data_IF_934947155699
#
_entry.id   IF_934947155699
#
_cell.length_a   1.000
_cell.length_b   1.000
_cell.length_c   1.000
_cell.angle_alpha   90.00
_cell.angle_beta   90.00
_cell.angle_gamma   90.00
#
_symmetry.space_group_name_H-M   'P 1'
#
loop_
_entity.id
_entity.type
_entity.pdbx_description
1 polymer ?
#
# COMPACT_ATOMS: atom_id res chain seq x y z
N UNK A 1 30.96 13.96 19.59
CA UNK A 1 30.75 13.08 20.09
C UNK A 1 29.93 11.94 19.67
N UNK A 2 31.14 10.90 19.46
CA UNK A 2 30.41 9.66 18.92
C UNK A 2 29.33 8.92 19.87
N UNK A 3 28.26 9.03 19.86
CA UNK A 3 26.76 8.45 20.36
C UNK A 3 26.89 7.10 20.27
N UNK A 4 27.07 5.99 21.04
CA UNK A 4 27.27 4.97 21.81
C UNK A 4 25.73 4.11 20.67
N UNK A 5 25.94 3.19 19.66
CA UNK A 5 24.83 2.59 19.31
C UNK A 5 24.23 1.69 20.48
N UNK A 6 22.61 2.21 20.76
CA UNK A 6 22.15 1.80 21.66
C UNK A 6 22.06 -0.14 21.18
N UNK A 7 22.27 -1.36 22.23
CA UNK A 7 22.17 -2.73 21.91
C UNK A 7 20.45 -3.06 21.07
N UNK A 8 20.62 -3.30 20.04
CA UNK A 8 19.11 -4.00 19.40
C UNK A 8 18.26 -4.56 19.99
N UNK A 9 17.01 -4.18 20.76
CA UNK A 9 17.05 -4.71 21.76
C UNK A 9 16.43 -3.52 23.15
N UNK A 10 17.28 -2.92 23.32
CA UNK A 10 16.72 -1.57 24.14
C UNK A 10 15.46 -0.96 23.62
N UNK A 11 14.52 -1.38 25.01
CA UNK A 11 13.69 -0.34 24.78
C UNK A 11 13.73 1.17 24.68
N UNK A 12 13.31 1.89 23.46
CA UNK A 12 13.32 3.30 23.20
C UNK A 12 12.49 3.83 24.09
N UNK A 13 13.05 4.85 24.94
CA UNK A 13 12.58 5.92 25.54
C UNK A 13 11.76 6.92 24.84
N UNK A 14 10.72 7.16 25.41
CA UNK A 14 9.65 8.35 25.67
C UNK A 14 10.73 10.04 25.25
N UNK A 15 12.39 9.88 26.06
CA UNK A 15 13.11 11.20 25.69
C UNK A 15 13.54 11.11 24.46
N UNK A 16 13.88 9.64 23.67
CA UNK A 16 15.10 9.95 22.46
C UNK A 16 13.45 9.79 21.25
N UNK A 17 11.94 9.46 21.45
CA UNK A 17 11.05 9.35 20.43
C UNK A 17 11.01 10.80 20.34
N UNK A 18 10.67 11.59 21.50
CA UNK A 18 10.93 13.25 21.21
C UNK A 18 11.98 14.00 20.52
N UNK A 19 13.02 13.80 20.79
CA UNK A 19 14.35 14.20 20.58
C UNK A 19 14.16 13.56 18.75
N UNK A 20 14.21 12.75 18.50
CA UNK A 20 13.44 12.22 17.26
C UNK A 20 12.68 12.74 16.03
N UNK A 21 11.50 13.67 17.03
CA UNK A 21 10.62 14.07 16.13
C UNK A 21 10.70 15.43 15.78
N UNK A 22 11.81 16.09 16.60
CA UNK A 22 12.15 17.38 16.74
C UNK A 22 13.43 17.14 15.09
N UNK A 23 14.03 16.16 15.05
CA UNK A 23 14.99 15.86 14.04
C UNK A 23 14.76 15.72 12.55
N UNK A 24 14.02 15.25 12.98
CA UNK A 24 13.24 14.41 11.89
C UNK A 24 13.04 15.72 10.49
N UNK A 25 13.78 15.42 9.17
CA UNK A 25 12.98 15.97 7.96
C UNK A 25 11.53 15.90 7.60
N UNK A 26 10.96 16.57 6.79
CA UNK A 26 9.69 16.07 6.03
C UNK A 26 9.63 15.23 5.49
N UNK A 27 10.90 15.45 4.60
CA UNK A 27 10.65 13.90 3.86
C UNK A 27 10.54 12.28 4.24
N UNK A 28 11.67 12.96 5.75
CA UNK A 28 11.45 11.34 6.59
C UNK A 28 10.15 11.40 7.27
N UNK A 29 9.72 11.79 7.46
CA UNK A 29 8.08 12.01 7.98
C UNK A 29 6.98 11.16 6.75
N UNK A 30 7.32 11.95 5.84
CA UNK A 30 6.75 11.25 4.14
C UNK A 30 6.89 10.13 4.32
N UNK A 31 7.84 9.60 3.79
CA UNK A 31 8.65 8.38 3.49
C UNK A 31 7.93 7.52 5.26
N UNK A 32 8.34 7.54 6.45
CA UNK A 32 7.43 6.83 7.03
C UNK A 32 5.52 6.67 7.23
N UNK A 33 5.27 7.77 6.88
CA UNK A 33 4.02 8.21 6.38
C UNK A 33 3.46 6.58 5.28
N UNK A 34 4.70 6.81 4.33
CA UNK A 34 4.27 5.77 3.16
C UNK A 34 4.66 4.28 3.72
N UNK A 35 5.59 4.22 4.24
CA UNK A 35 5.79 2.54 4.86
C UNK A 35 4.42 2.08 5.73
N UNK A 36 3.99 3.42 6.63
CA UNK A 36 2.95 3.09 7.20
C UNK A 36 1.63 2.72 6.60
N UNK A 37 1.35 3.37 5.38
CA UNK A 37 0.24 3.49 4.87
C UNK A 37 0.45 1.81 4.02
N UNK A 38 1.42 1.43 3.60
CA UNK A 38 1.53 0.24 2.22
C UNK A 38 2.19 -0.71 2.97
N UNK A 39 2.22 -0.88 4.36
CA UNK A 39 2.70 -1.33 5.63
C UNK A 39 4.12 -2.05 4.93
N UNK A 40 4.61 -2.24 4.12
CA UNK A 40 5.89 -2.23 3.14
C UNK A 40 6.51 -1.74 2.45
N UNK A 41 7.44 -1.10 1.57
CA UNK A 41 7.65 -0.54 0.59
C UNK A 41 9.41 -1.01 0.09
N UNK A 42 9.69 -0.79 -0.75
CA UNK A 42 10.69 -1.47 -1.64
C UNK A 42 11.50 0.29 -1.54
N UNK A 43 12.89 -0.24 -1.66
CA UNK A 43 13.88 1.28 -1.69
C UNK A 43 13.87 1.61 -3.09
N UNK A 44 13.20 1.17 -3.72
CA UNK A 44 12.95 2.09 -5.28
C UNK A 44 11.40 2.55 -5.26
N UNK A 45 10.67 1.69 -4.64
CA UNK A 45 9.42 2.82 -4.64
C UNK A 45 9.23 3.90 -3.69
N UNK A 46 10.28 3.68 -2.72
CA UNK A 46 10.33 4.78 -2.07
C UNK A 46 11.24 6.05 -2.47
N UNK A 47 12.16 5.46 -3.79
CA UNK A 47 13.13 6.52 -4.31
C UNK A 47 12.27 7.53 -5.17
N UNK A 48 11.07 6.57 -5.94
CA UNK A 48 10.38 7.01 -6.79
C UNK A 48 9.19 8.29 -6.58
N UNK A 49 8.50 7.67 -5.14
CA UNK A 49 7.65 8.81 -4.46
C UNK A 49 8.81 10.07 -3.46
N UNK A 50 9.49 9.71 -3.13
CA UNK A 50 10.63 10.74 -2.25
C UNK A 50 11.71 10.98 -2.73
N UNK A 51 12.40 10.77 -3.64
CA UNK A 51 13.53 11.40 -4.30
C UNK A 51 13.21 11.86 -5.87
N UNK A 52 12.10 12.02 -6.63
CA UNK A 52 12.10 11.79 -7.92
C UNK A 52 12.72 13.05 -8.48
N UNK A 53 13.34 13.99 -7.33
CA UNK A 53 13.51 15.48 -7.59
C UNK A 53 15.29 15.74 -7.80
N UNK A 54 15.56 14.58 -7.53
CA UNK A 54 17.08 14.25 -7.58
C UNK A 54 17.33 13.34 -8.81
N UNK A 55 18.79 13.50 -9.46
CA UNK A 55 18.97 12.83 -10.77
C UNK A 55 20.09 11.94 -10.67
N UNK A 56 20.02 10.76 -11.11
CA UNK A 56 21.58 9.69 -11.68
C UNK A 56 22.34 9.52 -9.91
N UNK A 57 23.36 9.56 -10.00
CA UNK A 57 23.75 9.48 -8.65
C UNK A 57 23.99 9.75 -7.39
N UNK A 58 23.37 11.34 -7.89
CA UNK A 58 23.05 11.78 -6.15
C UNK A 58 22.18 11.23 -5.28
N UNK A 59 20.59 10.82 -6.73
CA UNK A 59 19.37 10.12 -6.39
C UNK A 59 20.23 9.05 -5.33
N UNK A 60 21.02 8.25 -5.53
CA UNK A 60 21.02 6.62 -4.97
C UNK A 60 22.03 6.94 -4.06
N UNK A 61 22.18 7.82 -3.68
CA UNK A 61 23.43 8.66 -2.62
C UNK A 61 22.78 8.98 -1.22
N UNK A 62 21.55 9.84 -1.74
CA UNK A 62 20.68 10.74 -0.46
C UNK A 62 19.98 9.41 0.14
N UNK A 63 19.25 8.67 -0.93
CA UNK A 63 18.07 7.90 -0.70
C UNK A 63 18.76 6.89 0.27
N UNK A 64 20.00 5.94 0.01
CA UNK A 64 20.73 5.28 0.92
C UNK A 64 21.07 6.08 2.06
N UNK A 65 21.64 7.39 2.38
CA UNK A 65 21.71 7.93 3.34
C UNK A 65 20.81 8.06 4.22
N UNK A 66 19.17 8.61 3.64
CA UNK A 66 17.93 8.82 4.11
C UNK A 66 17.72 7.48 4.77
N UNK A 67 17.13 6.70 3.86
CA UNK A 67 17.34 5.10 4.82
C UNK A 67 18.19 4.58 5.66
N UNK A 68 19.19 4.84 5.21
CA UNK A 68 20.41 4.12 6.55
C UNK A 68 20.14 4.90 7.81
N UNK A 69 19.81 5.97 8.02
CA UNK A 69 19.67 7.14 9.04
C UNK A 69 18.71 6.88 9.54
N UNK A 70 17.08 6.24 8.86
CA UNK A 70 16.04 5.78 9.34
C UNK A 70 16.04 4.55 9.71
N UNK A 71 16.84 3.54 9.52
CA UNK A 71 17.48 2.32 10.06
C UNK A 71 17.80 2.27 11.28
N UNK A 72 19.12 3.24 11.23
CA UNK A 72 19.92 3.73 12.51
C UNK A 72 18.84 4.19 13.68
N UNK A 73 17.94 4.46 13.22
CA UNK A 73 17.11 5.55 14.48
C UNK A 73 16.10 4.36 14.91
N UNK A 74 16.03 3.14 13.90
CA UNK A 74 14.95 2.12 14.23
C UNK A 74 13.44 2.74 14.14
N UNK A 75 12.86 3.70 13.21
CA UNK A 75 11.92 4.15 12.87
C UNK A 75 11.80 3.19 11.56
N UNK A 76 12.47 2.50 10.80
CA UNK A 76 12.19 1.59 9.70
C UNK A 76 13.19 0.43 9.83
N UNK A 77 12.96 -0.97 9.58
CA UNK A 77 13.17 -2.45 9.64
C UNK A 77 13.32 -2.41 8.21
N UNK A 78 14.83 -2.84 7.50
CA UNK A 78 14.93 -3.76 6.65
C UNK A 78 14.52 -5.06 6.87
N UNK A 79 13.99 -5.73 5.64
CA UNK A 79 13.63 -6.91 5.97
C UNK A 79 14.70 -8.06 5.31
N UNK A 80 15.48 -8.85 5.84
CA UNK A 80 16.14 -9.27 5.22
C UNK A 80 15.51 -10.59 4.12
N UNK A 81 15.96 -11.24 2.71
CA UNK A 81 15.34 -12.50 2.82
C UNK A 81 15.85 -13.53 2.87
N UNK A 82 15.02 -14.56 2.92
CA UNK A 82 15.42 -15.72 3.90
C UNK A 82 16.00 -16.89 2.84
N UNK A 83 16.33 -16.73 1.34
CA UNK A 83 16.56 -17.50 0.61
C UNK A 83 17.76 -16.34 -0.61
N UNK A 84 18.91 -16.65 -0.69
CA UNK A 84 19.76 -16.52 -2.06
C UNK A 84 19.83 -15.18 -2.71
N UNK A 85 21.31 -14.55 -2.35
CA UNK A 85 21.47 -13.23 -3.15
C UNK A 85 21.78 -12.14 -2.25
N UNK A 86 23.32 -11.76 -3.21
CA UNK A 86 24.18 -10.86 -2.55
C UNK A 86 23.53 -9.63 -2.22
N UNK A 87 23.14 -8.60 -0.92
CA UNK A 87 22.68 -8.26 -0.72
C UNK A 87 23.77 -6.56 -0.93
N UNK A 88 23.71 -6.32 -2.01
CA UNK A 88 24.55 -5.16 -2.32
C UNK A 88 23.00 -3.65 -2.66
N UNK A 89 22.68 -2.66 -1.83
CA UNK A 89 21.74 -1.54 -2.35
C UNK A 89 20.81 -1.70 -1.79
N UNK A 90 20.61 -0.42 -1.34
CA UNK A 90 19.56 0.15 0.10
C UNK A 90 18.14 -0.28 -1.46
N UNK A 91 18.33 -0.11 -2.64
CA UNK A 91 17.29 -0.26 -3.90
C UNK A 91 16.31 -1.28 -3.64
N UNK A 92 17.01 -2.79 -3.23
CA UNK A 92 16.36 -3.90 -3.80
C UNK A 92 15.75 -4.42 -1.93
N UNK A 93 16.03 -3.44 -1.29
CA UNK A 93 15.73 -3.57 0.84
C UNK A 93 14.00 -3.75 0.31
N UNK A 94 13.33 -4.37 1.18
CA UNK A 94 11.96 -4.19 1.71
C UNK A 94 12.22 -3.24 2.72
N UNK A 95 11.54 -2.43 3.62
CA UNK A 95 10.90 -1.69 4.37
C UNK A 95 9.79 -1.97 5.15
N UNK A 96 9.89 -1.95 6.42
CA UNK A 96 8.86 -1.91 7.10
C UNK A 96 8.58 -0.95 8.28
N UNK A 97 7.61 -0.71 9.41
CA UNK A 97 7.78 0.04 10.22
C UNK A 97 8.64 -0.74 11.39
N UNK A 98 10.01 -0.09 11.97
CA UNK A 98 9.90 -0.22 13.09
C UNK A 98 9.38 0.37 14.37
N UNK A 99 9.81 0.28 15.80
CA UNK A 99 9.49 0.42 16.96
C UNK A 99 9.35 2.02 16.93
N UNK A 100 10.62 2.49 16.73
CA UNK A 100 10.33 4.23 16.96
C UNK A 100 9.61 4.43 15.98
N UNK A 101 9.28 4.24 14.92
CA UNK A 101 8.45 4.91 14.07
C UNK A 101 6.66 4.29 14.05
N UNK A 102 6.50 3.71 14.67
CA UNK A 102 4.97 3.52 15.64
C UNK A 102 4.66 4.25 16.60
N UNK A 103 5.62 4.82 17.03
CA UNK A 103 5.90 5.70 18.26
C UNK A 103 5.55 7.34 18.03
N UNK A 104 6.37 7.29 17.01
CA UNK A 104 6.80 8.74 16.28
C UNK A 104 5.41 8.85 15.99
N UNK A 105 4.30 7.71 15.01
CA UNK A 105 3.16 8.40 14.37
C UNK A 105 1.92 8.07 15.58
N UNK A 106 2.17 7.62 16.60
CA UNK A 106 1.38 7.61 18.14
C UNK A 106 1.53 8.94 18.30
N UNK A 107 2.87 9.62 18.30
CA UNK A 107 2.89 10.83 19.00
C UNK A 107 2.14 12.04 17.68
N UNK A 108 2.28 12.19 16.78
CA UNK A 108 2.12 12.54 15.55
C UNK A 108 0.39 12.65 15.61
N UNK A 109 -0.21 11.78 16.50
CA UNK A 109 -1.51 11.48 16.02
C UNK A 109 -2.16 12.34 17.63
N UNK A 110 -1.45 12.40 18.84
CA UNK A 110 -2.05 12.60 20.12
C UNK A 110 -2.41 11.41 21.01
N UNK A 111 -1.93 10.23 20.43
CA UNK A 111 -2.03 8.91 20.97
C UNK A 111 -1.27 8.69 22.12
N UNK A 112 -1.99 8.04 23.42
CA UNK A 112 -1.27 7.39 24.41
C UNK A 112 -0.25 6.81 24.38
N UNK A 113 1.34 7.42 24.62
CA UNK A 113 2.28 6.54 24.57
C UNK A 113 2.79 5.54 25.50
N UNK A 114 0.95 5.08 26.27
CA UNK A 114 1.17 4.09 27.47
C UNK A 114 0.67 2.99 27.03
N UNK A 115 1.45 2.27 27.82
CA UNK A 115 1.49 0.47 28.50
C UNK A 115 1.83 -0.78 26.76
N UNK A 116 1.00 -0.26 25.83
CA UNK A 116 0.53 -0.78 25.21
C UNK A 116 2.42 -1.10 24.23
N UNK A 117 2.90 -2.93 24.49
CA UNK A 117 4.33 -3.33 24.13
C UNK A 117 4.34 -3.40 22.47
N UNK A 118 4.70 -2.16 21.87
CA UNK A 118 5.01 -1.83 20.27
C UNK A 118 6.14 -2.96 20.39
N UNK A 119 5.79 -4.26 19.25
CA UNK A 119 6.72 -5.22 19.03
C UNK A 119 6.89 -4.73 17.76
N UNK A 120 8.52 -4.94 17.64
CA UNK A 120 8.69 -5.66 16.12
C UNK A 120 8.03 -6.56 15.11
N UNK A 121 7.81 -6.08 14.47
CA UNK A 121 6.83 -7.19 13.13
C UNK A 121 8.25 -8.43 13.35
N UNK A 122 7.26 -10.10 13.39
CA UNK A 122 7.36 -11.12 13.41
C UNK A 122 7.95 -11.49 11.65
N UNK A 123 8.99 -12.10 11.78
CA UNK A 123 9.47 -12.46 10.27
C UNK A 123 8.04 -12.93 9.36
N UNK A 124 8.42 -12.41 8.75
CA UNK A 124 7.27 -12.24 7.40
C UNK A 124 7.00 -12.87 6.18
N UNK A 125 6.60 -14.22 5.87
CA UNK A 125 6.52 -15.14 4.96
C UNK A 125 6.29 -14.43 3.88
N UNK A 126 7.41 -14.93 2.59
CA UNK A 126 7.55 -14.57 1.36
C UNK A 126 6.17 -14.06 0.22
N UNK A 127 5.39 -15.07 0.15
CA UNK A 127 4.20 -15.08 -0.06
C UNK A 127 3.68 -13.12 0.34
N UNK A 128 3.23 -13.37 1.32
CA UNK A 128 3.05 -12.00 2.06
C UNK A 128 3.63 -10.68 1.62
N UNK A 129 4.95 -10.75 1.42
CA UNK A 129 5.78 -9.24 0.84
C UNK A 129 6.00 -9.53 -0.27
N UNK A 130 5.73 -10.47 -1.09
CA UNK A 130 5.46 -10.14 -2.51
C UNK A 130 3.99 -9.65 -2.75
N UNK A 131 3.16 -9.97 -2.15
CA UNK A 131 2.03 -9.58 -2.20
C UNK A 131 1.58 -7.68 -1.83
N UNK A 132 2.10 -7.93 -0.44
CA UNK A 132 1.92 -6.42 -0.21
C UNK A 132 2.97 -5.44 -0.88
N UNK A 133 4.40 -5.92 -1.73
CA UNK A 133 5.48 -4.95 -2.28
C UNK A 133 4.40 -5.11 -3.68
N UNK A 134 3.29 -5.90 -4.11
CA UNK A 134 2.49 -5.64 -5.27
C UNK A 134 1.58 -4.30 -5.49
N UNK A 135 0.72 -4.56 -4.24
CA UNK A 135 -0.30 -3.54 -3.36
C UNK A 135 0.61 -2.28 -3.48
N UNK A 136 2.12 -2.33 -2.87
CA UNK A 136 2.84 -1.06 -3.03
C UNK A 136 2.98 -0.10 -3.97
N UNK A 137 3.39 -1.20 -5.28
CA UNK A 137 3.70 -1.03 -6.47
C UNK A 137 2.60 -0.20 -7.12
N UNK A 138 1.46 -0.26 -7.18
CA UNK A 138 -0.10 0.07 -7.28
C UNK A 138 -0.04 1.75 -6.96
N UNK A 139 0.20 1.53 -6.01
CA UNK A 139 0.34 3.14 -5.15
C UNK A 139 1.51 4.16 -5.79
N UNK A 140 2.52 3.47 -6.09
CA UNK A 140 3.26 4.00 -6.28
C UNK A 140 3.11 4.34 -7.63
N UNK A 141 2.56 3.83 -9.17
CA UNK A 141 2.35 4.01 -10.18
C UNK A 141 0.97 5.14 -9.91
N UNK A 142 0.23 4.75 -9.31
CA UNK A 142 -1.05 5.50 -9.18
C UNK A 142 -0.54 7.40 -8.86
N UNK A 143 0.96 7.51 -8.25
CA UNK A 143 1.04 9.01 -7.52
C UNK A 143 1.89 9.48 -8.61
N UNK A 144 2.62 8.79 -9.26
CA UNK A 144 3.39 9.03 -10.34
C UNK A 144 2.54 9.55 -12.06
N UNK A 145 1.56 8.51 -12.07
CA UNK A 145 0.91 9.15 -13.16
C UNK A 145 -0.57 9.96 -12.64
N UNK A 146 -0.58 10.44 -11.56
CA UNK A 146 -1.87 11.50 -11.14
C UNK A 146 -1.77 13.08 -11.96
N UNK A 147 -0.43 13.34 -12.02
CA UNK A 147 -0.35 14.54 -12.82
C UNK A 147 0.25 14.76 -13.97
N UNK A 148 0.49 13.40 -14.84
CA UNK A 148 0.62 13.34 -16.05
C UNK A 148 -0.80 13.23 -16.52
N UNK A 149 -1.99 12.39 -15.80
CA UNK A 149 -2.95 12.11 -16.77
C UNK A 149 -4.04 12.82 -16.16
N UNK A 150 -3.62 13.88 -15.14
CA UNK A 150 -4.83 14.41 -14.89
C UNK A 150 -6.11 14.55 -13.60
N UNK A 151 -5.07 13.51 -13.30
CA UNK A 151 -6.05 13.09 -11.66
C UNK A 151 -5.63 13.70 -10.20
N UNK A 152 -6.34 13.74 -9.22
CA UNK A 152 -6.00 13.66 -7.47
C UNK A 152 -6.01 12.07 -7.37
N UNK A 153 -5.13 11.78 -6.56
CA UNK A 153 -5.37 10.91 -5.38
C UNK A 153 -5.78 11.25 -4.23
N UNK A 154 -7.18 11.20 -4.16
CA UNK A 154 -7.76 12.07 -2.73
C UNK A 154 -7.63 11.07 -1.73
N UNK A 155 -7.75 9.41 -2.02
CA UNK A 155 -7.09 8.39 -1.00
C UNK A 155 -6.80 7.32 -1.11
N UNK A 156 -5.91 6.23 -0.29
CA UNK A 156 -5.47 5.25 -1.17
C UNK A 156 -4.96 4.30 0.28
N UNK A 157 -5.74 3.40 0.66
CA UNK A 157 -6.25 2.80 1.82
C UNK A 157 -5.49 1.03 1.78
N UNK A 158 -4.01 0.83 2.01
CA UNK A 158 -4.11 -0.54 2.10
C UNK A 158 -4.45 -1.31 2.97
N UNK A 159 -4.11 -3.06 3.31
CA UNK A 159 -4.97 -3.62 4.12
C UNK A 159 -4.12 -3.42 5.50
N UNK A 160 -4.29 -3.18 6.15
CA UNK A 160 -5.94 -3.65 6.71
C UNK A 160 -6.87 -2.21 6.89
N UNK A 161 -6.01 -0.90 6.50
CA UNK A 161 -6.59 0.22 6.72
C UNK A 161 -8.41 -0.28 5.64
N UNK A 162 -7.89 -0.36 4.27
CA UNK A 162 -8.83 -0.85 3.50
C UNK A 162 -10.44 -1.70 3.90
N UNK A 163 -10.43 -2.45 5.15
CA UNK A 163 -11.15 -3.15 5.33
C UNK A 163 -12.32 -2.75 5.62
N UNK A 164 -13.63 -3.63 5.09
CA UNK A 164 -15.00 -2.87 5.37
C UNK A 164 -15.45 -3.61 6.51
N UNK A 165 -16.76 -2.90 7.27
CA UNK A 165 -17.83 -3.67 7.66
C UNK A 165 -18.83 -4.22 6.49
N UNK A 166 -19.19 -5.83 6.25
CA UNK A 166 -19.77 -6.82 5.14
C UNK A 166 -21.29 -6.11 5.78
N UNK A 167 -21.97 -5.63 6.89
CA UNK A 167 -23.06 -5.72 7.60
C UNK A 167 -23.66 -7.01 8.17
N UNK A 168 -23.09 -8.10 8.37
CA UNK A 168 -23.01 -9.46 8.92
C UNK A 168 -22.30 -9.48 10.11
N UNK A 169 -21.47 -8.21 10.65
CA UNK A 169 -20.67 -8.27 11.76
C UNK A 169 -19.19 -8.88 11.02
N UNK A 170 -19.14 -9.08 10.11
CA UNK A 170 -17.98 -9.42 9.52
C UNK A 170 -16.92 -8.18 8.61
N UNK A 171 -16.29 -8.64 8.09
CA UNK A 171 -15.63 -7.73 7.18
C UNK A 171 -15.07 -8.02 5.49
N UNK A 172 -15.14 -7.19 4.77
CA UNK A 172 -15.24 -6.95 3.41
C UNK A 172 -13.83 -6.61 3.56
N UNK A 173 -12.54 -7.69 3.05
CA UNK A 173 -10.89 -7.50 2.71
C UNK A 173 -10.37 -7.39 1.56
N UNK A 174 -10.40 -6.03 0.89
CA UNK A 174 -10.04 -5.48 0.08
C UNK A 174 -8.59 -5.29 -0.24
N UNK A 175 -7.75 -6.24 -1.14
CA UNK A 175 -5.94 -5.61 -0.71
C UNK A 175 -5.55 -4.12 -0.73
N UNK A 176 -6.56 -2.96 -1.46
CA UNK A 176 -6.90 -1.76 -1.22
C UNK A 176 -8.24 -1.44 -1.56
N UNK A 177 -8.36 -0.21 -1.17
CA UNK A 177 -9.19 1.06 -1.41
C UNK A 177 -8.85 2.46 -2.27
N UNK A 178 -9.24 2.92 -3.15
CA UNK A 178 -8.76 4.17 -3.20
C UNK A 178 -9.69 5.07 -3.83
N UNK A 179 -9.80 6.27 -3.87
CA UNK A 179 -10.09 7.55 -4.77
C UNK A 179 -9.64 8.24 -5.06
N UNK A 180 -10.29 8.26 -6.46
CA UNK A 180 -9.13 9.49 -7.14
C UNK A 180 -10.46 10.32 -7.72
N UNK A 181 -10.22 11.56 -8.24
CA UNK A 181 -11.12 12.37 -8.72
C UNK A 181 -10.21 13.42 -10.01
N UNK A 182 -11.05 13.84 -10.63
CA UNK A 182 -10.78 14.40 -12.07
C UNK A 182 -12.19 15.51 -12.26
N UNK A 183 -12.19 16.70 -12.87
CA UNK A 183 -12.63 17.75 -13.42
C UNK A 183 -14.12 17.37 -12.03
N UNK A 184 -14.00 17.15 -11.28
CA UNK A 184 -14.82 17.30 -9.93
C UNK A 184 -16.23 15.81 -9.91
N UNK A 185 -15.48 15.05 -10.27
CA UNK A 185 -16.10 13.71 -10.45
C UNK A 185 -14.84 12.75 -9.23
N UNK A 186 -15.89 12.29 -8.75
CA UNK A 186 -14.65 11.09 -8.00
C UNK A 186 -15.21 9.69 -7.98
N UNK A 187 -14.24 8.95 -8.33
CA UNK A 187 -14.36 7.86 -8.50
C UNK A 187 -13.92 6.78 -6.97
N UNK A 188 -14.69 5.85 -6.75
CA UNK A 188 -14.11 5.04 -5.48
C UNK A 188 -14.12 3.42 -6.07
N UNK A 189 -12.99 2.92 -5.66
CA UNK A 189 -12.43 1.28 -6.01
C UNK A 189 -11.57 0.90 -5.03
N UNK A 190 -12.73 -0.56 -5.14
CA UNK A 190 -11.66 -1.48 -3.99
C UNK A 190 -10.46 -2.39 -5.15
N UNK A 191 -9.83 -2.71 -4.76
CA UNK A 191 -8.98 -3.57 -5.41
C UNK A 191 -8.52 -4.68 -4.96
N UNK A 192 -8.17 -5.53 -5.64
CA UNK A 192 -7.32 -6.61 -5.65
C UNK A 192 -6.44 -7.04 -6.59
N UNK A 193 -5.22 -8.02 -5.99
CA UNK A 193 -3.89 -7.69 -6.78
C UNK A 193 -3.80 -9.35 -7.12
N UNK A 194 -3.89 -9.90 -8.28
CA UNK A 194 -3.67 -11.38 -7.67
C UNK A 194 -2.12 -11.69 -8.57
N UNK A 195 -1.39 -12.23 -7.69
CA UNK A 195 0.02 -12.54 -8.17
C UNK A 195 -0.17 -14.15 -8.91
N UNK A 196 -1.13 -14.63 -9.24
CA UNK A 196 -1.36 -15.41 -9.92
C UNK A 196 -1.20 -16.82 -9.02
N UNK A 197 -0.75 -16.70 -7.69
CA UNK A 197 -0.34 -18.01 -6.72
C UNK A 197 -1.69 -18.22 -6.13
N UNK A 198 -3.16 -17.93 -6.30
CA UNK A 198 -4.36 -18.02 -5.61
C UNK A 198 -4.81 -19.06 -6.87
N UNK A 199 -5.45 -20.03 -6.28
CA UNK A 199 -6.61 -21.04 -6.69
C UNK A 199 -7.73 -20.09 -7.17
N UNK A 200 -7.87 -20.28 -8.78
CA UNK A 200 -9.56 -19.94 -9.06
C UNK A 200 -10.25 -20.06 -8.35
N UNK A 201 -10.90 -20.99 -7.80
CA UNK A 201 -12.38 -21.19 -6.68
C UNK A 201 -11.84 -20.10 -5.57
N UNK A 202 -10.81 -20.10 -4.65
CA UNK A 202 -10.45 -19.17 -3.68
C UNK A 202 -11.20 -17.41 -4.41
N UNK A 203 -10.02 -17.23 -5.48
CA UNK A 203 -10.54 -15.94 -6.08
C UNK A 203 -12.36 -15.94 -6.22
N UNK A 204 -13.01 -16.74 -6.53
CA UNK A 204 -14.19 -16.49 -7.24
C UNK A 204 -14.95 -16.51 -6.02
N UNK A 205 -14.62 -17.56 -4.76
CA UNK A 205 -15.22 -17.24 -3.71
C UNK A 205 -15.02 -15.87 -3.17
N UNK A 206 -14.26 -14.83 -3.29
CA UNK A 206 -13.56 -13.39 -2.49
C UNK A 206 -14.33 -12.85 -3.94
N UNK A 207 -14.76 -13.05 -5.16
CA UNK A 207 -15.57 -12.32 -5.56
C UNK A 207 -17.15 -12.04 -5.64
N UNK A 208 -17.25 -13.14 -4.74
CA UNK A 208 -18.94 -14.14 -4.48
C UNK A 208 -19.64 -12.83 -3.30
N UNK A 209 -18.44 -12.90 -2.89
CA UNK A 209 -18.57 -12.03 -1.53
C UNK A 209 -18.82 -10.60 -1.56
N UNK A 210 -18.18 -9.87 -2.72
CA UNK A 210 -18.35 -8.68 -2.99
C UNK A 210 -20.17 -8.66 -3.68
N UNK A 211 -20.20 -9.45 -4.76
CA UNK A 211 -21.62 -9.49 -5.20
C UNK A 211 -22.57 -9.63 -3.90
N UNK A 212 -22.41 -10.67 -3.36
CA UNK A 212 -23.42 -10.44 -1.90
C UNK A 212 -23.43 -9.05 -1.51
N UNK A 213 -22.50 -8.63 -0.74
CA UNK A 213 -22.25 -6.93 -0.73
C UNK A 213 -23.27 -6.58 -0.82
N UNK A 214 -23.08 -5.98 -2.18
CA UNK A 214 -23.67 -5.33 -2.97
C UNK A 214 -24.90 -5.76 -3.29
N UNK A 215 -25.44 -6.82 -3.43
CA UNK A 215 -26.72 -7.80 -3.59
C UNK A 215 -27.88 -7.47 -2.30
N UNK A 216 -26.91 -7.48 -1.07
CA UNK A 216 -27.57 -7.14 0.39
C UNK A 216 -27.90 -5.41 0.45
N UNK A 217 -27.77 -4.57 -0.79
CA UNK A 217 -28.05 -3.04 -0.42
C UNK A 217 -26.84 -2.77 0.86
N UNK A 218 -25.45 -3.10 0.54
CA UNK A 218 -24.32 -2.89 1.70
C UNK A 218 -23.59 -1.52 0.84
N UNK A 219 -23.46 -0.19 1.42
CA UNK A 219 -22.35 0.77 1.25
C UNK A 219 -21.20 0.68 1.43
N UNK A 220 -20.63 0.76 0.84
CA UNK A 220 -18.80 0.93 1.16
C UNK A 220 -18.14 2.38 1.34
N UNK A 221 -16.98 2.83 1.48
CA UNK A 221 -15.84 3.93 1.30
C UNK A 221 -16.98 5.11 1.16
N UNK A 222 -17.11 6.24 1.93
CA UNK A 222 -18.37 7.25 0.97
C UNK A 222 -19.70 6.82 0.86
N UNK A 223 -20.08 6.08 1.28
CA UNK A 223 -21.39 5.90 1.01
C UNK A 223 -21.69 5.33 -0.30
N UNK A 224 -20.78 4.92 -1.15
CA UNK A 224 -21.15 4.45 -2.21
C UNK A 224 -21.03 2.66 -2.89
N UNK A 225 -21.06 2.30 -3.66
CA UNK A 225 -20.65 0.88 -3.89
C UNK A 225 -19.15 1.10 -4.78
N UNK A 226 -18.33 0.95 -4.44
CA UNK A 226 -16.93 1.02 -4.74
C UNK A 226 -17.02 -0.33 -6.15
N UNK A 227 -16.26 0.29 -7.31
CA UNK A 227 -15.85 -0.83 -8.21
C UNK A 227 -14.64 -1.50 -7.53
N UNK A 228 -14.59 -2.91 -7.91
CA UNK A 228 -13.57 -4.10 -8.34
C UNK A 228 -12.86 -3.78 -8.98
N UNK A 229 -11.06 -3.68 -9.24
CA UNK A 229 -10.28 -3.35 -10.05
C UNK A 229 -9.35 -4.82 -9.35
N UNK A 230 -9.39 -5.71 -10.19
CA UNK A 230 -8.60 -6.92 -10.38
C UNK A 230 -7.37 -6.62 -11.01
N UNK A 231 -6.51 -6.65 -10.89
CA UNK A 231 -5.11 -6.36 -11.35
C UNK A 231 -4.38 -7.44 -11.73
N UNK A 232 -3.49 -8.44 -12.56
CA UNK A 232 -3.51 -9.86 -13.02
C UNK A 232 -1.90 -9.24 -13.86
N UNK A 233 -0.81 -10.43 -13.13
CA UNK A 233 0.39 -10.43 -13.92
C UNK A 233 0.46 -10.78 -15.09
N UNK A 234 -0.59 -11.40 -15.56
CA UNK A 234 -0.41 -11.91 -17.10
C UNK A 234 -1.48 -11.68 -18.38
N UNK A 235 -1.85 -11.57 -19.66
CA UNK A 235 -3.30 -11.74 -20.62
C UNK A 235 -3.54 -13.07 -19.88
N UNK A 236 -3.29 -14.64 -19.88
CA UNK A 236 -3.71 -15.69 -19.71
C UNK A 236 -4.25 -15.79 -18.61
N UNK A 237 -3.91 -15.24 -17.41
CA UNK A 237 -4.45 -14.71 -15.87
C UNK A 237 -5.42 -14.11 -16.35
N UNK A 238 -6.00 -12.68 -17.17
CA UNK A 238 -6.59 -11.66 -17.02
C UNK A 238 -7.68 -12.28 -17.91
N UNK A 239 -7.72 -13.60 -18.74
CA UNK A 239 -8.62 -13.99 -19.72
C UNK A 239 -9.45 -15.12 -18.48
N UNK A 240 -8.40 -15.73 -17.74
CA UNK A 240 -9.54 -16.61 -16.81
C UNK A 240 -9.70 -15.91 -15.50
N UNK A 241 -9.34 -14.74 -15.17
CA UNK A 241 -9.99 -13.68 -14.50
C UNK A 241 -11.58 -13.32 -14.95
N UNK A 242 -11.59 -12.82 -16.34
CA UNK A 242 -12.53 -12.17 -16.98
C UNK A 242 -14.11 -13.50 -17.16
N UNK A 243 -13.30 -14.91 -17.73
CA UNK A 243 -14.36 -15.79 -17.30
C UNK A 243 -14.99 -16.37 -16.37
N UNK A 244 -14.38 -16.14 -15.30
CA UNK A 244 -14.91 -16.17 -13.36
C UNK A 244 -16.03 -15.08 -13.76
N UNK A 245 -15.47 -14.06 -13.79
CA UNK A 245 -16.80 -12.54 -13.34
C UNK A 245 -17.97 -12.73 -14.60
N UNK A 246 -17.15 -12.82 -15.69
CA UNK A 246 -18.82 -13.53 -16.65
C UNK A 246 -19.34 -14.29 -16.68
N UNK A 247 -19.31 -15.22 -15.52
CA UNK A 247 -20.13 -16.94 -14.89
C UNK A 247 -20.75 -16.36 -13.80
N UNK A 248 -20.24 -15.29 -12.97
CA UNK A 248 -21.04 -14.72 -11.78
C UNK A 248 -22.78 -14.18 -11.82
N UNK A 249 -23.18 -14.37 -10.79
CA UNK A 249 -24.53 -13.34 -10.96
C UNK A 249 -24.32 -12.32 -10.66
N UNK A 250 -25.20 -11.13 -11.34
CA UNK A 250 -25.06 -9.76 -11.62
C UNK A 250 -25.38 -9.36 -9.81
N UNK A 251 -24.40 -7.74 -9.88
CA UNK A 251 -23.75 -7.58 -10.38
C UNK A 251 -22.40 -7.22 -11.38
N UNK A 252 -22.02 -8.44 -11.26
CA UNK A 252 -20.45 -8.70 -11.74
C UNK A 252 -19.95 -7.92 -12.39
N UNK A 253 -20.44 -7.97 -13.64
CA UNK A 253 -20.77 -7.28 -15.23
C UNK A 253 -20.24 -5.97 -15.13
N UNK A 254 -21.12 -4.98 -14.04
CA UNK A 254 -20.94 -3.89 -13.77
C UNK A 254 -20.07 -3.31 -12.22
N UNK A 255 -19.31 -4.36 -11.80
CA UNK A 255 -18.72 -4.59 -10.30
C UNK A 255 -17.26 -4.72 -10.70
N UNK A 256 -16.90 -5.53 -11.78
CA UNK A 256 -15.48 -5.79 -11.73
C UNK A 256 -15.34 -5.55 -12.90
N UNK A 257 -14.05 -5.05 -12.87
CA UNK A 257 -12.77 -4.65 -13.87
C UNK A 257 -11.79 -5.28 -13.89
N UNK A 258 -11.39 -6.28 -14.50
CA UNK A 258 -9.72 -6.63 -15.03
C UNK A 258 -9.16 -6.11 -15.58
N UNK A 259 -7.34 -5.73 -15.08
CA UNK A 259 -6.23 -5.41 -15.56
C UNK A 259 -5.19 -5.95 -15.66
N UNK A 260 -4.53 -5.84 -16.51
CA UNK A 260 -2.67 -6.19 -16.58
C UNK A 260 -2.21 -5.02 -14.83
N UNK A 261 -1.15 -5.74 -14.10
CA UNK A 261 -0.87 -4.62 -13.25
C UNK A 261 -0.23 -3.19 -13.48
N UNK A 262 0.46 -2.91 -14.87
CA UNK A 262 1.19 -2.07 -15.72
C UNK A 262 0.02 -1.67 -16.16
N UNK A 263 -1.09 -1.93 -16.65
CA UNK A 263 -2.28 -1.30 -17.17
C UNK A 263 -3.37 -0.37 -16.37
N UNK A 264 -3.33 -1.40 -15.12
CA UNK A 264 -4.21 -0.57 -14.29
C UNK A 264 -4.74 1.14 -14.28
N UNK A 265 -3.35 1.45 -13.85
CA UNK A 265 -3.62 3.09 -13.90
C UNK A 265 -3.60 4.20 -14.53
N UNK A 266 -3.75 3.21 -16.04
CA UNK A 266 -4.68 3.71 -17.53
C UNK A 266 -5.82 3.23 -17.47
N UNK A 267 -6.41 1.99 -16.98
CA UNK A 267 -7.97 1.76 -17.28
C UNK A 267 -8.73 2.96 -16.08
N UNK A 268 -7.55 3.37 -15.01
CA UNK A 268 -8.35 3.86 -13.82
C UNK A 268 -8.61 5.37 -14.35
N UNK A 269 -7.60 5.79 -14.50
CA UNK A 269 -7.63 7.07 -15.53
C UNK A 269 -8.75 6.83 -16.93
N UNK A 270 -8.88 6.28 -17.39
CA UNK A 270 -9.93 6.48 -18.60
C UNK A 270 -10.85 6.17 -18.37
N UNK A 271 -11.31 4.96 -17.01
CA UNK A 271 -13.13 5.17 -16.91
C UNK A 271 -12.80 6.51 -15.87
N UNK A 272 -12.25 7.30 -15.19
CA UNK A 272 -12.09 8.26 -14.70
C UNK A 272 -12.83 9.46 -15.66
N UNK A 273 -12.06 9.68 -17.07
CA UNK A 273 -12.35 10.57 -18.15
C UNK A 273 -13.88 10.34 -18.91
N UNK A 274 -14.01 8.99 -19.14
CA UNK A 274 -15.53 8.69 -19.90
C UNK A 274 -16.53 8.85 -18.40
N UNK A 275 -16.48 9.05 -17.68
CA UNK A 275 -17.51 9.66 -17.07
C UNK A 275 -17.98 11.13 -17.08
N UNK A 276 -18.21 11.37 -18.21
CA UNK A 276 -19.43 12.16 -18.91
C UNK A 276 -20.19 11.82 -19.62
N UNK A 277 -20.87 12.01 -18.14
CA UNK A 277 -22.50 11.07 -18.13
C UNK A 277 -23.16 12.39 -18.57
N UNK A 278 -24.17 12.04 -19.70
CA UNK A 278 -25.73 12.75 -20.11
C UNK A 278 -26.58 12.66 -18.74
#
# INVERSE_FOLDING_TARGET
MTTARAPRGSRIGTARVLALAETLSEREWQIMGTVNRLRLATGLQLERLHFAELTGKSRSVVRWRVLKRLVDAQVLMPLTRRIGGSLRGSAKLTYALDVAGERLLRLRRNLSQGEERIRRPAPIGERFVAHTVATSELYVQLVERSAADGFTVDEFRAEPASWWPNGDGGWMKPDAYLSISADGITDHWWVEVDLATEAVPTLRGKFLAYTDFVGQGQLGPADVVPRVLVTVPTEARGEVMANVVARMPAPADELFVVALHDEAIGLLSAELSEADYE
#
